data_IF_507693638431
#
_entry.id   IF_507693638431
#
_cell.length_a   1.000
_cell.length_b   1.000
_cell.length_c   1.000
_cell.angle_alpha   90.00
_cell.angle_beta   90.00
_cell.angle_gamma   90.00
#
_symmetry.space_group_name_H-M   'P 1'
#
loop_
_entity.id
_entity.type
_entity.pdbx_description
1 polymer ?
#
# COMPACT_ATOMS: atom_id res chain seq x y z
N UNK A 1 -5.73 -9.54 -0.45
CA UNK A 1 -6.38 -9.05 -1.43
C UNK A 1 -7.95 -8.59 -1.07
N UNK A 2 -8.72 -9.83 -0.70
CA UNK A 2 -10.12 -9.52 -0.97
C UNK A 2 -10.81 -8.42 0.38
N UNK A 3 -10.18 -8.20 1.14
CA UNK A 3 -10.56 -7.85 2.65
C UNK A 3 -10.45 -6.30 1.90
N UNK A 4 -9.61 -5.96 1.78
CA UNK A 4 -9.23 -4.27 1.02
C UNK A 4 -9.74 -4.01 0.03
N UNK A 5 -9.93 -5.18 -0.87
CA UNK A 5 -11.13 -4.70 -2.16
C UNK A 5 -12.24 -4.34 -1.36
N UNK A 6 -13.09 -5.13 -0.79
CA UNK A 6 -14.45 -5.46 -0.58
C UNK A 6 -14.67 -3.91 0.65
N UNK A 7 -13.50 -3.81 1.60
CA UNK A 7 -13.64 -2.48 2.04
C UNK A 7 -13.46 -1.07 1.05
N UNK A 8 -12.71 -1.02 0.31
CA UNK A 8 -12.53 -0.28 -0.79
C UNK A 8 -14.67 0.31 -1.43
N UNK A 9 -15.18 -0.96 -1.87
CA UNK A 9 -16.42 -1.06 -2.42
C UNK A 9 -17.52 -0.58 -1.62
N UNK A 10 -17.28 -0.75 0.03
CA UNK A 10 -18.22 -0.46 1.18
C UNK A 10 -17.95 1.12 1.13
N UNK A 11 -16.88 1.58 1.06
CA UNK A 11 -16.53 2.61 1.55
C UNK A 11 -16.65 4.24 -0.02
N UNK A 12 -17.03 3.01 -1.08
CA UNK A 12 -16.57 4.27 -1.97
C UNK A 12 -17.87 5.23 -2.26
N UNK A 13 -19.09 5.37 -1.71
CA UNK A 13 -19.92 6.10 -1.69
C UNK A 13 -19.39 7.63 -0.73
N UNK A 14 -18.56 7.17 0.15
CA UNK A 14 -18.32 8.39 1.00
C UNK A 14 -16.75 9.06 0.50
N UNK A 15 -16.28 8.25 -0.20
CA UNK A 15 -14.97 8.69 -0.64
C UNK A 15 -14.96 9.68 -1.72
N UNK A 16 -16.21 9.17 -2.51
CA UNK A 16 -17.08 10.30 -3.42
C UNK A 16 -17.21 11.55 -3.19
N UNK A 17 -17.30 11.65 -2.07
CA UNK A 17 -17.97 13.14 -1.23
C UNK A 17 -16.73 13.86 -0.55
N UNK A 18 -15.10 13.09 -0.61
CA UNK A 18 -13.91 13.89 -0.53
C UNK A 18 -13.70 14.49 -1.29
N UNK A 19 -13.03 15.67 -1.18
CA UNK A 19 -12.20 16.42 -2.04
C UNK A 19 -11.42 16.03 -2.45
N UNK A 20 -10.27 15.20 -1.78
CA UNK A 20 -8.68 15.06 -1.93
C UNK A 20 -8.73 13.37 -0.78
N UNK A 21 -9.74 12.23 -1.64
CA UNK A 21 -10.07 11.13 -1.45
C UNK A 21 -8.89 10.05 -2.15
N UNK A 22 -8.13 9.62 -0.43
CA UNK A 22 -6.94 8.40 -0.60
C UNK A 22 -7.09 6.66 -0.73
N UNK A 23 -6.98 6.48 -1.18
CA UNK A 23 -6.68 4.47 -0.50
C UNK A 23 -5.71 4.44 -0.29
N UNK A 24 -5.40 4.16 0.59
CA UNK A 24 -3.92 3.32 1.17
C UNK A 24 -3.85 1.97 1.25
N UNK A 25 -3.24 0.69 0.49
CA UNK A 25 -3.36 -0.30 0.71
C UNK A 25 -1.73 -0.86 1.62
N UNK A 26 -1.95 -1.34 2.65
CA UNK A 26 -0.93 -1.38 3.56
C UNK A 26 -0.21 -2.93 2.89
N UNK A 27 0.92 -2.85 1.84
CA UNK A 27 1.35 -3.98 1.36
C UNK A 27 2.84 -4.36 1.97
N UNK A 28 3.65 -5.02 0.69
CA UNK A 28 5.25 -5.14 1.20
C UNK A 28 6.06 -5.89 0.23
N UNK A 29 7.37 -5.24 0.33
CA UNK A 29 8.54 -5.56 -0.29
C UNK A 29 8.18 -7.15 -1.23
N UNK A 30 7.93 -7.89 -0.01
CA UNK A 30 7.54 -9.35 -0.19
C UNK A 30 7.00 -9.52 -1.64
N UNK A 31 6.03 -8.50 -1.91
CA UNK A 31 4.59 -8.56 -2.86
C UNK A 31 5.52 -7.98 -4.10
N UNK A 32 6.76 -6.97 -4.02
CA UNK A 32 7.80 -7.04 -5.53
C UNK A 32 7.81 -8.08 -5.97
N UNK A 33 7.29 -8.36 -7.44
CA UNK A 33 7.65 -10.10 -8.15
C UNK A 33 9.46 -9.65 -8.30
N UNK A 34 9.59 -7.73 -9.10
CA UNK A 34 11.03 -8.06 -9.54
C UNK A 34 12.22 -7.61 -8.38
N UNK A 35 11.58 -7.23 -7.53
CA UNK A 35 12.40 -7.27 -6.16
C UNK A 35 12.72 -8.63 -5.69
N UNK A 36 11.68 -9.99 -5.95
CA UNK A 36 11.95 -11.29 -5.20
C UNK A 36 13.53 -12.02 -5.77
N UNK A 37 14.54 -11.89 -5.09
CA UNK A 37 15.78 -12.71 -5.30
C UNK A 37 15.99 -13.84 -4.08
N UNK A 38 14.79 -13.92 -3.09
CA UNK A 38 14.76 -14.82 -2.10
C UNK A 38 13.91 -15.53 -1.55
N UNK A 39 12.89 -15.90 -2.20
CA UNK A 39 11.76 -16.96 -2.17
C UNK A 39 11.30 -16.75 -0.77
N UNK A 40 10.82 -18.11 -0.53
CA UNK A 40 10.04 -18.39 0.38
C UNK A 40 8.56 -17.63 1.28
N UNK A 41 7.80 -18.18 1.87
CA UNK A 41 6.78 -17.28 2.83
C UNK A 41 5.94 -17.04 1.17
N UNK A 42 5.30 -18.00 0.26
CA UNK A 42 4.86 -18.05 -0.85
C UNK A 42 3.38 -17.29 -0.55
N UNK A 43 2.66 -17.91 0.58
CA UNK A 43 1.31 -17.78 0.32
C UNK A 43 1.18 -15.56 0.81
N UNK A 44 2.02 -15.66 1.29
CA UNK A 44 2.17 -14.14 1.49
C UNK A 44 2.51 -13.00 0.75
N UNK A 45 3.80 -14.05 0.39
CA UNK A 45 4.50 -13.09 -1.07
C UNK A 45 3.02 -12.98 -2.13
N UNK A 46 2.57 -14.21 -2.31
CA UNK A 46 1.47 -13.82 -3.46
C UNK A 46 0.12 -12.87 -2.84
N UNK A 47 -0.08 -13.01 -1.95
CA UNK A 47 -1.11 -12.07 -1.10
C UNK A 47 -0.81 -10.77 -1.67
N UNK A 48 0.56 -10.22 -0.80
CA UNK A 48 0.84 -9.27 -1.44
C UNK A 48 1.19 -8.58 -2.43
N UNK A 49 1.60 -9.60 -3.50
CA UNK A 49 1.55 -8.98 -5.04
C UNK A 49 0.07 -9.00 -5.48
N UNK A 50 -0.95 -9.99 -5.33
CA UNK A 50 -2.32 -9.89 -5.34
C UNK A 50 -2.80 -8.30 -5.23
N UNK A 51 -2.30 -7.78 -3.65
CA UNK A 51 -2.84 -6.56 -3.32
C UNK A 51 -2.06 -5.53 -4.29
N UNK A 52 -0.62 -5.63 -4.47
CA UNK A 52 -0.40 -4.66 -4.88
C UNK A 52 -1.34 -4.40 -6.72
N UNK A 53 -1.45 -5.85 -7.20
CA UNK A 53 -2.60 -5.77 -8.41
C UNK A 53 -3.71 -5.14 -8.01
N UNK A 54 -4.16 -5.12 -7.01
CA UNK A 54 -5.88 -4.33 -6.98
C UNK A 54 -5.61 -3.17 -6.51
N UNK A 55 -4.35 -2.61 -5.99
CA UNK A 55 -4.13 -1.07 -6.12
C UNK A 55 -4.13 -0.67 -7.42
N UNK A 56 -3.26 -1.24 -8.18
CA UNK A 56 -3.22 -0.82 -9.51
C UNK A 56 -4.66 -0.50 -10.37
N UNK A 57 -5.21 -1.53 -10.29
CA UNK A 57 -6.78 -1.70 -10.79
C UNK A 57 -7.59 -0.80 -10.48
N UNK A 58 -7.80 -0.34 -8.61
CA UNK A 58 -8.54 0.65 -8.33
C UNK A 58 -7.99 2.08 -8.57
N UNK A 59 -6.66 2.50 -8.66
CA UNK A 59 -6.30 3.17 -9.28
C UNK A 59 -6.77 3.77 -10.68
N UNK A 60 -6.88 2.95 -11.26
CA UNK A 60 -6.90 3.22 -12.53
C UNK A 60 -8.39 3.42 -13.04
N UNK A 61 -9.62 2.48 -12.23
CA UNK A 61 -10.98 2.29 -12.32
C UNK A 61 -11.55 3.81 -11.13
N UNK A 62 -11.01 4.21 -10.21
CA UNK A 62 -11.51 5.37 -9.80
C UNK A 62 -10.70 6.79 -10.02
N UNK A 63 -9.56 6.56 -11.43
CA UNK A 63 -8.72 7.78 -12.05
C UNK A 63 -9.95 8.84 -12.42
N UNK A 64 -10.69 8.23 -12.94
CA UNK A 64 -11.86 9.50 -13.66
C UNK A 64 -12.78 10.06 -12.55
N UNK A 65 -12.70 9.90 -11.03
CA UNK A 65 -13.14 10.26 -10.38
C UNK A 65 -12.86 11.00 -9.42
N UNK A 66 -11.28 11.14 -9.44
CA UNK A 66 -10.10 11.87 -8.61
C UNK A 66 -9.84 11.57 -7.60
N UNK A 67 -10.40 9.74 -7.47
CA UNK A 67 -9.68 9.07 -5.97
C UNK A 67 -8.35 8.45 -6.34
N UNK A 68 -7.32 8.35 -5.82
CA UNK A 68 -6.39 8.46 -5.53
C UNK A 68 -6.08 6.75 -4.91
N UNK A 69 -4.96 5.67 -5.62
CA UNK A 69 -5.35 4.66 -4.96
C UNK A 69 -3.72 4.35 -4.91
N UNK A 70 -3.07 4.01 -3.78
CA UNK A 70 -1.72 3.38 -3.91
C UNK A 70 -1.01 2.33 -2.82
N UNK A 71 -0.68 1.56 -3.10
CA UNK A 71 0.28 0.63 -2.19
C UNK A 71 1.25 0.99 -1.55
N UNK A 72 1.53 1.02 0.00
CA UNK A 72 2.53 1.35 1.00
C UNK A 72 3.35 0.44 1.70
N UNK A 73 4.38 0.06 1.38
CA UNK A 73 5.78 -0.58 2.43
C UNK A 73 5.71 -0.19 3.42
N UNK A 74 5.39 -0.49 4.83
CA UNK A 74 6.15 -0.10 5.92
C UNK A 74 7.22 -0.60 6.13
N UNK A 75 7.72 -0.94 5.58
CA UNK A 75 9.20 -1.89 5.64
C UNK A 75 9.12 -2.59 7.46
N UNK A 76 10.42 -2.79 8.08
CA UNK A 76 10.81 -3.44 8.96
C UNK A 76 10.68 -2.99 10.00
N UNK A 77 9.15 -3.39 10.57
CA UNK A 77 8.10 -2.68 11.60
C UNK A 77 8.56 -3.81 13.11
N UNK A 78 8.95 -3.54 13.67
CA UNK A 78 8.91 -4.01 15.44
C UNK A 78 7.55 -4.80 15.89
N UNK A 79 6.93 -5.84 15.40
CA UNK A 79 5.62 -6.05 15.63
C UNK A 79 5.22 -7.65 15.88
N UNK A 80 4.24 -8.31 16.44
CA UNK A 80 4.31 -9.57 16.38
C UNK A 80 4.00 -10.31 14.72
N UNK A 81 3.75 -9.63 14.07
CA UNK A 81 3.93 -10.33 12.34
C UNK A 81 5.42 -10.40 12.95
N UNK A 82 6.05 -9.87 12.64
CA UNK A 82 7.80 -9.81 12.30
C UNK A 82 8.71 -10.50 13.51
N UNK A 83 7.72 -11.04 14.65
CA UNK A 83 8.65 -11.49 15.58
C UNK A 83 9.22 -10.85 16.01
N UNK A 84 8.86 -9.41 16.47
CA UNK A 84 9.78 -8.02 16.87
C UNK A 84 11.18 -8.22 16.19
N UNK A 85 11.31 -8.87 15.18
CA UNK A 85 12.82 -9.01 14.67
C UNK A 85 13.17 -7.24 13.70
N UNK A 86 12.33 -6.55 13.57
CA UNK A 86 12.31 -5.46 12.75
C UNK A 86 13.70 -4.48 13.38
N UNK A 87 13.52 -3.51 12.54
CA UNK A 87 14.73 -2.52 13.30
C UNK A 87 13.94 -1.14 13.61
N UNK A 88 12.54 -1.21 13.40
CA UNK A 88 11.86 -0.11 13.53
C UNK A 88 10.41 -0.32 14.60
N UNK A 89 9.70 0.86 15.49
CA UNK A 89 8.73 1.00 16.15
C UNK A 89 7.75 1.33 14.86
N UNK A 90 6.79 0.88 15.60
CA UNK A 90 5.12 1.18 15.14
C UNK A 90 5.11 2.69 14.88
N UNK A 91 5.30 3.19 15.98
CA UNK A 91 4.87 4.54 16.18
C UNK A 91 6.11 5.68 15.33
N UNK A 92 7.39 5.44 14.94
CA UNK A 92 8.59 5.71 14.39
C UNK A 92 7.51 5.66 12.58
N UNK A 93 7.76 4.45 12.27
CA UNK A 93 6.87 3.83 11.23
C UNK A 93 5.62 4.27 10.59
N UNK A 94 4.65 4.61 11.41
CA UNK A 94 3.29 5.40 11.04
C UNK A 94 3.64 7.09 10.74
N UNK A 95 4.50 7.30 11.47
CA UNK A 95 4.86 8.32 11.36
C UNK A 95 5.89 9.22 10.05
N UNK A 96 6.64 8.45 9.49
CA UNK A 96 6.84 8.07 8.35
C UNK A 96 6.28 8.24 7.34
N UNK A 97 5.26 6.96 7.82
CA UNK A 97 4.03 7.07 6.33
C UNK A 97 3.18 7.74 6.46
N UNK A 98 2.69 8.74 7.76
CA UNK A 98 1.96 9.79 7.24
C UNK A 98 2.60 11.03 6.54
N UNK A 99 4.19 11.12 6.47
CA UNK A 99 4.05 12.25 5.56
C UNK A 99 4.62 11.78 3.64
N UNK A 100 4.39 10.26 3.86
CA UNK A 100 4.00 10.06 2.40
C UNK A 100 2.66 10.54 1.70
N UNK A 101 2.04 10.16 3.15
CA UNK A 101 0.70 10.28 2.46
C UNK A 101 0.02 11.64 2.60
N UNK A 102 0.79 12.55 3.01
CA UNK A 102 0.59 14.11 2.96
C UNK A 102 1.18 14.56 1.74
N UNK A 103 1.53 13.93 1.03
CA UNK A 103 2.31 13.94 -0.80
C UNK A 103 1.77 13.45 -1.46
N UNK A 104 0.88 12.62 -0.95
CA UNK A 104 -0.02 11.95 -2.11
C UNK A 104 -1.62 12.93 -3.03
N UNK A 105 -1.01 12.27 -4.35
CA UNK A 105 -2.25 13.50 -5.47
C UNK A 105 -2.50 12.43 -6.39
N UNK A 106 -3.40 12.74 -7.24
CA UNK A 106 -3.69 11.89 -8.72
C UNK A 106 -2.44 12.02 -9.25
N UNK A 107 -0.90 12.42 -9.00
CA UNK A 107 -0.05 12.32 -10.24
C UNK A 107 0.71 10.92 -9.35
N UNK A 108 0.46 10.68 -8.18
CA UNK A 108 1.25 9.39 -7.14
C UNK A 108 0.63 8.11 -7.93
N UNK A 109 -1.04 8.41 -7.82
CA UNK A 109 -1.56 7.24 -8.41
C UNK A 109 -1.58 5.98 -8.83
N UNK A 110 -1.96 4.67 -8.33
CA UNK A 110 -1.64 3.50 -8.95
C UNK A 110 -0.04 3.02 -9.14
N UNK A 111 1.09 3.49 -7.79
CA UNK A 111 2.34 3.76 -7.99
C UNK A 111 2.62 2.56 -6.00
N UNK A 112 3.49 2.42 -6.33
CA UNK A 112 4.45 1.58 -5.00
C UNK A 112 5.40 2.31 -4.31
N UNK A 113 4.98 2.91 -3.18
CA UNK A 113 5.97 3.32 -2.55
C UNK A 113 6.14 2.51 -1.47
N UNK A 114 7.66 2.92 -0.40
CA UNK A 114 7.67 2.83 0.77
C UNK A 114 7.58 3.70 1.69
N UNK A 115 7.71 3.43 3.06
CA UNK A 115 7.54 4.20 4.05
C UNK A 115 8.57 5.65 4.22
N UNK A 116 9.49 5.59 3.23
CA UNK A 116 10.59 6.85 3.34
C UNK A 116 10.20 7.79 1.99
N UNK A 117 9.19 7.16 1.62
CA UNK A 117 8.73 8.10 -0.06
C UNK A 117 9.80 7.14 -1.19
N UNK A 118 10.58 6.11 -1.08
CA UNK A 118 11.60 5.71 -2.46
C UNK A 118 9.99 5.04 -2.68
N UNK A 119 9.92 5.35 -4.20
CA UNK A 119 9.36 4.29 -5.43
C UNK A 119 9.53 3.05 -5.35
N UNK A 120 8.92 1.80 -5.31
CA UNK A 120 9.26 0.36 -5.25
C UNK A 120 9.02 -0.03 -6.62
N UNK A 121 9.91 -1.43 -7.16
CA UNK A 121 9.10 -1.82 -8.25
C UNK A 121 8.12 -2.91 -8.14
N UNK A 122 7.18 -3.08 -8.81
CA UNK A 122 6.36 -4.23 -8.31
C UNK A 122 6.54 -5.60 -8.39
#
# INVERSE_FOLDING_TARGET
>A
MVGPFLTTKAFLPQLRLSKNAVITNISSNAGSISDNDSGGNLSYRVAKAALNMVSVDTARELAPEGIACIALHPGGVKTKMSGFTGHMGPDEAVTRMLKVLDGIDMSKTGRFFHRDGQELAW
#
